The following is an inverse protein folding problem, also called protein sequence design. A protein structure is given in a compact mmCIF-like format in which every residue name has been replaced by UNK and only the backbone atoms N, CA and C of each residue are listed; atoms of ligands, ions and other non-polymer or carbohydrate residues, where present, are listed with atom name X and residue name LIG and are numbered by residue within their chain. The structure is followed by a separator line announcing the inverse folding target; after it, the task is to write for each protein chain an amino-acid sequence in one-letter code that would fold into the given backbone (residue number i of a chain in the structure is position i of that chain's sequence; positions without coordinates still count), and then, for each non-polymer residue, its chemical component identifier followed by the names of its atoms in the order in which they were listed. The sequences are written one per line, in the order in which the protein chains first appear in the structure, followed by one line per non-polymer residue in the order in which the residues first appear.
data_IF_263798418344
#
_entry.id   IF_263798418344
#
_cell.length_a   1.000
_cell.length_b   1.000
_cell.length_c   1.000
_cell.angle_alpha   90.00
_cell.angle_beta   90.00
_cell.angle_gamma   90.00
#
_symmetry.space_group_name_H-M   'P 1'
#
loop_
_entity.id
_entity.type
_entity.pdbx_description
1 polymer ?
#
# COMPACT_ATOMS: atom_id res chain seq x y z
N UNK A 1 -3.26 23.07 -15.11
CA UNK A 1 -2.97 21.63 -15.08
C UNK A 1 -4.59 21.08 -15.12
N UNK A 2 -4.96 20.57 -16.46
CA UNK A 2 -5.88 19.95 -16.73
C UNK A 2 -6.25 18.92 -16.06
N UNK A 3 -7.32 18.83 -15.25
CA UNK A 3 -8.00 17.33 -14.51
C UNK A 3 -7.77 16.08 -15.19
N UNK A 4 -8.09 16.08 -16.69
CA UNK A 4 -8.03 15.32 -17.48
C UNK A 4 -6.39 14.82 -17.10
N UNK A 5 -5.62 15.79 -17.78
CA UNK A 5 -4.05 15.33 -17.70
C UNK A 5 -3.73 14.51 -16.51
N UNK A 6 -4.32 15.16 -14.93
CA UNK A 6 -3.77 14.54 -13.71
C UNK A 6 -4.31 13.15 -13.64
N UNK A 7 -5.63 12.88 -13.91
CA UNK A 7 -5.86 11.33 -13.99
C UNK A 7 -5.50 10.29 -15.00
N UNK A 8 -5.17 11.14 -15.66
CA UNK A 8 -4.72 10.19 -16.97
C UNK A 8 -3.12 10.03 -16.35
N UNK A 9 -2.19 10.65 -15.58
CA UNK A 9 -0.98 10.14 -15.41
C UNK A 9 -0.89 9.84 -14.25
N UNK A 10 -2.33 9.72 -13.05
CA UNK A 10 -1.72 9.50 -11.98
C UNK A 10 -2.40 8.00 -12.75
N UNK A 11 -3.40 7.62 -13.35
CA UNK A 11 -4.01 6.34 -14.06
C UNK A 11 -2.61 5.41 -14.60
N UNK A 12 -2.11 6.24 -15.51
CA UNK A 12 -0.86 5.12 -15.94
C UNK A 12 -0.03 5.03 -15.07
N UNK A 13 0.40 5.84 -14.26
CA UNK A 13 1.60 5.82 -12.97
C UNK A 13 1.94 4.52 -12.57
N UNK A 14 -0.39 4.36 -11.82
CA UNK A 14 -0.54 3.69 -10.87
C UNK A 14 -0.86 1.70 -11.79
N UNK A 15 -1.02 1.97 -13.31
CA UNK A 15 -1.01 0.74 -13.67
C UNK A 15 -0.16 0.44 -14.01
N UNK A 16 1.64 1.46 -14.60
CA UNK A 16 2.57 0.88 -14.40
C UNK A 16 3.24 0.50 -13.76
N UNK A 17 3.20 0.95 -12.19
CA UNK A 17 3.82 0.59 -10.76
C UNK A 17 3.27 -0.95 -11.39
N UNK A 18 2.21 -1.26 -11.08
CA UNK A 18 1.29 -2.61 -11.08
C UNK A 18 2.08 -3.61 -11.59
N UNK A 19 1.96 -3.48 -12.83
CA UNK A 19 2.77 -4.06 -13.93
C UNK A 19 4.48 -4.49 -13.52
N UNK A 20 5.25 -3.83 -13.27
CA UNK A 20 6.31 -3.97 -12.99
C UNK A 20 6.40 -4.35 -11.41
N UNK A 21 5.86 -4.52 -10.71
CA UNK A 21 5.56 -5.33 -9.41
C UNK A 21 5.33 -6.59 -9.90
N UNK A 22 4.09 -6.58 -10.76
CA UNK A 22 3.59 -8.03 -11.11
C UNK A 22 5.27 -8.69 -11.87
N UNK A 23 5.80 -8.43 -12.54
CA UNK A 23 6.59 -8.84 -13.45
C UNK A 23 8.06 -9.22 -12.28
N UNK A 24 8.68 -7.96 -11.38
CA UNK A 24 9.26 -8.59 -10.36
C UNK A 24 9.26 -9.38 -9.29
N UNK A 25 7.78 -9.87 -8.72
CA UNK A 25 6.97 -10.69 -7.49
C UNK A 25 7.03 -12.11 -8.53
N UNK A 26 6.91 -12.18 -10.04
CA UNK A 26 6.36 -13.61 -10.25
C UNK A 26 8.07 -14.12 -10.67
N UNK A 27 9.08 -13.07 -11.09
CA UNK A 27 10.55 -13.72 -11.36
C UNK A 27 11.34 -14.37 -9.96
N UNK A 28 10.85 -13.16 -9.00
CA UNK A 28 11.25 -13.13 -7.59
C UNK A 28 10.36 -13.05 -6.58
N UNK A 29 9.58 -14.23 -5.59
CA UNK A 29 8.72 -14.33 -5.09
C UNK A 29 9.57 -14.14 -3.79
N UNK A 30 8.96 -13.02 -3.15
CA UNK A 30 9.50 -12.12 -1.54
C UNK A 30 10.44 -10.93 -2.13
N UNK A 31 10.45 -10.59 -3.09
CA UNK A 31 11.20 -9.10 -3.25
C UNK A 31 10.34 -7.92 -2.90
N UNK A 32 9.54 -8.19 -2.28
CA UNK A 32 8.46 -7.00 -1.93
C UNK A 32 9.07 -6.11 -1.00
N UNK A 33 10.02 -6.87 -0.35
CA UNK A 33 10.94 -5.95 0.72
C UNK A 33 11.91 -5.04 0.43
N UNK A 34 12.31 -5.34 -1.30
CA UNK A 34 13.29 -4.34 -1.39
C UNK A 34 12.79 -3.60 -2.33
N UNK A 35 11.48 -3.73 -2.85
CA UNK A 35 10.68 -2.96 -3.86
C UNK A 35 10.30 -1.51 -2.98
N UNK A 36 9.76 -2.12 -1.74
CA UNK A 36 9.28 -1.01 -0.59
C UNK A 36 10.17 -0.02 -0.22
N UNK A 37 11.44 -1.01 0.17
CA UNK A 37 12.87 0.17 0.83
C UNK A 37 13.34 1.32 -0.57
N UNK A 38 13.39 0.25 -1.57
CA UNK A 38 13.87 1.65 -2.86
C UNK A 38 12.61 2.20 -3.21
N UNK A 39 11.37 2.25 -2.83
CA UNK A 39 10.64 3.60 -3.05
C UNK A 39 10.58 4.15 -2.07
N UNK A 40 10.97 4.19 -0.83
CA UNK A 40 11.07 4.71 0.40
C UNK A 40 11.98 5.80 0.25
N UNK A 41 13.31 4.96 0.04
CA UNK A 41 14.47 5.74 -0.35
C UNK A 41 14.42 6.76 -1.63
N UNK A 42 14.11 5.98 -2.51
CA UNK A 42 13.50 7.06 -3.32
C UNK A 42 13.03 8.50 -3.00
N UNK A 43 12.12 8.54 -2.52
CA UNK A 43 10.50 9.47 -1.85
C UNK A 43 11.72 10.23 -0.91
N UNK A 44 11.98 9.79 -0.07
CA UNK A 44 13.11 10.23 0.99
C UNK A 44 14.16 11.28 0.49
N UNK A 45 14.85 10.70 -0.43
CA UNK A 45 15.83 11.51 -1.00
C UNK A 45 15.26 12.59 -1.76
N UNK A 46 14.46 12.48 -2.65
CA UNK A 46 13.35 13.81 -3.21
C UNK A 46 13.14 14.38 -2.59
N UNK A 47 12.51 14.22 -1.10
CA UNK A 47 12.19 14.95 -0.41
C UNK A 47 13.06 15.61 0.75
N UNK A 48 14.18 15.14 0.28
CA UNK A 48 15.21 15.56 1.53
C UNK A 48 15.75 16.93 0.44
N UNK A 49 16.37 16.43 -0.99
CA UNK A 49 16.70 17.70 -1.62
C UNK A 49 15.82 18.48 -1.90
N UNK A 50 14.61 18.86 -2.33
CA UNK A 50 14.02 19.27 -2.96
C UNK A 50 12.49 20.11 -1.75
N UNK A 51 12.58 19.78 -0.59
CA UNK A 51 11.56 20.26 0.30
C UNK A 51 12.92 20.27 1.69
N UNK A 52 13.28 19.48 2.24
CA UNK A 52 13.99 19.96 3.67
C UNK A 52 15.53 20.89 3.01
N UNK A 53 16.12 21.15 2.09
CA UNK A 53 17.40 21.75 1.79
C UNK A 53 17.93 21.32 2.32
N UNK A 54 18.54 19.81 2.17
CA UNK A 54 19.68 19.77 3.18
C UNK A 54 19.25 19.37 4.95
N UNK A 55 17.98 19.55 4.87
CA UNK A 55 17.57 19.56 6.49
C UNK A 55 17.62 21.20 7.44
N UNK A 56 18.12 21.85 6.12
CA UNK A 56 17.89 23.57 6.69
C UNK A 56 16.30 24.05 6.91
N UNK A 57 15.55 23.36 6.20
CA UNK A 57 13.69 23.89 6.67
C UNK A 57 13.18 23.01 8.11
N UNK A 58 12.75 24.29 8.76
CA UNK A 58 12.34 23.43 10.18
C UNK A 58 10.84 22.75 9.98
N UNK A 59 10.41 21.60 10.28
CA UNK A 59 9.20 21.05 9.89
C UNK A 59 8.23 21.62 10.48
N UNK A 60 7.05 22.02 9.37
CA UNK A 60 5.62 22.84 9.95
C UNK A 60 4.84 22.08 10.57
N UNK A 61 4.87 20.92 10.75
CA UNK A 61 4.42 19.59 11.43
C UNK A 61 4.58 19.10 12.45
N UNK A 62 4.24 18.96 13.90
CA UNK A 62 5.54 18.26 15.08
C UNK A 62 5.66 17.09 14.21
N UNK A 63 7.38 16.59 14.45
CA UNK A 63 7.16 15.07 14.39
C UNK A 63 6.53 14.08 15.10
N UNK A 64 6.26 14.32 16.00
CA UNK A 64 5.36 13.61 16.82
C UNK A 64 4.06 13.36 16.32
N UNK A 65 3.71 13.66 15.22
CA UNK A 65 2.32 13.54 14.64
C UNK A 65 2.68 12.41 13.30
N UNK A 66 3.61 12.66 12.49
CA UNK A 66 4.17 11.72 11.52
C UNK A 66 4.71 10.69 12.15
N UNK A 67 5.16 10.62 13.58
CA UNK A 67 5.46 9.01 14.16
C UNK A 67 4.16 8.43 14.50
N UNK A 68 2.98 9.20 14.79
CA UNK A 68 2.25 8.64 15.26
C UNK A 68 1.01 7.91 13.53
N UNK A 69 1.31 8.71 12.60
CA UNK A 69 1.17 8.54 11.18
C UNK A 69 1.82 7.03 10.69
N UNK A 70 3.12 7.30 11.01
CA UNK A 70 3.87 5.41 10.15
C UNK A 70 3.63 4.65 11.28
N UNK A 71 3.50 5.01 12.68
CA UNK A 71 2.84 4.17 13.49
C UNK A 71 1.61 2.68 13.45
N UNK A 72 0.66 3.90 12.52
CA UNK A 72 -0.55 3.19 12.20
C UNK A 72 -0.18 2.66 11.12
N UNK A 73 0.40 3.03 10.37
CA UNK A 73 0.51 2.92 9.23
C UNK A 73 1.70 1.39 9.03
N UNK A 74 2.23 1.06 9.85
CA UNK A 74 3.08 0.20 9.97
C UNK A 74 2.02 -1.13 10.54
N UNK A 75 1.33 -0.93 11.69
CA UNK A 75 0.15 -1.64 12.00
C UNK A 75 -0.44 -1.91 11.06
N UNK A 76 -0.90 -1.30 10.38
CA UNK A 76 -1.40 -1.60 8.89
C UNK A 76 -1.41 -3.18 8.43
N UNK A 77 0.06 -2.33 8.17
CA UNK A 77 0.87 -2.81 6.74
C UNK A 77 1.27 -4.55 7.47
N UNK A 78 1.58 -4.72 8.73
CA UNK A 78 2.10 -5.71 9.59
C UNK A 78 0.39 -6.81 9.52
N UNK A 79 -0.48 -6.33 9.91
CA UNK A 79 -1.70 -6.77 9.92
C UNK A 79 -2.31 -7.50 8.71
N UNK A 80 -2.50 -6.68 7.61
CA UNK A 80 -2.88 -6.95 6.04
C UNK A 80 -1.40 -8.11 6.01
N UNK A 81 -0.73 -7.46 6.61
CA UNK A 81 0.86 -9.19 5.92
C UNK A 81 0.48 -10.26 6.74
N UNK A 82 -0.37 -10.31 7.73
CA UNK A 82 -0.27 -11.34 8.35
C UNK A 82 -1.70 -11.71 8.08
N UNK A 83 -2.69 -11.48 7.53
CA UNK A 83 -4.21 -11.59 7.41
C UNK A 83 -3.69 -12.45 5.88
N UNK A 84 -2.90 -12.57 5.13
CA UNK A 84 -2.93 -13.67 4.11
C UNK A 84 -2.71 -15.31 4.34
N UNK A 85 -1.96 -15.13 5.63
CA UNK A 85 -1.89 -16.59 6.67
C UNK A 85 -3.04 -17.17 6.59
N UNK A 86 -3.70 -16.54 6.97
CA UNK A 86 -5.51 -17.16 6.91
C UNK A 86 -6.00 -17.84 5.34
N UNK A 87 -5.75 -18.37 4.71
CA UNK A 87 -6.21 -18.96 3.42
C UNK A 87 -7.08 -17.91 2.95
N UNK A 88 -6.67 -16.01 2.90
CA UNK A 88 -7.56 -15.90 2.30
C UNK A 88 -6.99 -15.31 0.98
N UNK A 89 -8.29 -15.20 -0.17
CA UNK A 89 -8.05 -15.12 -1.75
C UNK A 89 -7.52 -13.66 -1.43
N UNK A 90 -6.34 -13.45 -2.69
CA UNK A 90 -5.53 -12.41 -2.87
C UNK A 90 -7.12 -11.28 -3.96
N UNK A 91 -7.56 -11.60 -4.63
CA UNK A 91 -8.82 -11.00 -4.88
C UNK A 91 -9.68 -10.18 -3.51
N UNK A 92 -10.10 -11.14 -2.62
CA UNK A 92 -11.05 -10.68 -1.27
C UNK A 92 -9.88 -9.80 -0.38
N UNK A 93 -9.20 -9.92 -0.11
CA UNK A 93 -7.67 -9.28 0.31
C UNK A 93 -7.78 -7.63 -0.33
N UNK A 94 -7.55 -7.57 -1.97
CA UNK A 94 -7.86 -6.40 -2.52
C UNK A 94 -9.21 -5.65 -2.49
N UNK A 95 -10.21 -6.45 -2.49
CA UNK A 95 -11.37 -5.72 -2.13
C UNK A 95 -11.75 -5.44 -1.06
N UNK A 96 -11.35 -5.62 0.45
CA UNK A 96 -11.41 -5.19 1.50
C UNK A 96 -10.59 -4.10 1.97
N UNK A 97 -9.36 -4.00 1.36
CA UNK A 97 -8.27 -2.80 1.11
C UNK A 97 -9.26 -1.61 0.63
N UNK A 98 -9.92 -2.08 -0.59
CA UNK A 98 -10.78 -0.56 -1.41
C UNK A 98 -11.68 -0.26 -1.14
N UNK A 99 -12.03 -0.67 0.75
CA UNK A 99 -13.41 -0.38 1.12
C UNK A 99 -12.71 0.33 2.36
N UNK A 100 -11.47 0.76 2.44
CA UNK A 100 -11.09 1.93 3.37
C UNK A 100 -11.36 3.14 2.95
N UNK A 101 -11.88 3.22 1.77
CA UNK A 101 -12.35 4.85 1.36
C UNK A 101 -13.91 5.14 1.68
N UNK A 102 -14.65 4.12 1.80
CA UNK A 102 -15.93 3.66 2.52
C UNK A 102 -15.94 4.10 3.91
N UNK A 103 -15.05 3.26 4.81
CA UNK A 103 -14.88 3.78 6.17
C UNK A 103 -14.14 5.01 6.07
N UNK A 104 -13.25 5.55 5.70
CA UNK A 104 -12.62 6.84 5.48
C UNK A 104 -13.96 7.76 5.50
N UNK A 105 -14.66 8.04 4.28
CA UNK A 105 -16.29 8.79 4.44
C UNK A 105 -17.33 8.51 5.81
N UNK A 106 -17.24 7.48 5.95
CA UNK A 106 -18.45 7.04 7.27
C UNK A 106 -17.52 7.81 8.11
N UNK A 107 -16.30 7.44 9.01
CA UNK A 107 -15.64 7.80 10.28
C UNK A 107 -15.39 9.54 9.82
N UNK A 108 -15.16 9.96 8.84
CA UNK A 108 -15.06 11.74 8.34
C UNK A 108 -16.77 12.12 8.68
N UNK A 109 -17.87 11.40 8.65
CA UNK A 109 -19.22 11.83 8.83
C UNK A 109 -19.69 11.78 10.66
N UNK A 110 -18.73 10.83 11.45
CA UNK A 110 -19.56 10.16 12.77
C UNK A 110 -18.59 11.11 13.55
N UNK A 111 -17.18 11.30 12.78
CA UNK A 111 -16.05 11.82 14.08
C UNK A 111 -15.66 13.39 13.30
N UNK A 112 -15.84 13.82 12.10
CA UNK A 112 -15.67 15.16 11.72
C UNK A 112 -17.03 16.32 11.05
N UNK A 113 -17.92 14.93 11.45
CA UNK A 113 -19.44 15.83 11.27
C UNK A 113 -19.42 16.44 9.41
N UNK A 114 -18.31 16.26 9.04
CA UNK A 114 -18.41 16.30 7.60
C UNK A 114 -19.93 15.66 6.65
N UNK A 115 -20.44 16.89 5.76
CA UNK A 115 -21.50 16.72 4.76
C UNK A 115 -20.61 16.11 3.41
N UNK A 116 -21.23 14.77 2.73
CA UNK A 116 -20.06 14.65 1.58
C UNK A 116 -21.80 14.90 0.39
N UNK A 117 -21.08 15.30 -0.69
CA UNK A 117 -22.29 14.98 -2.03
C UNK A 117 -22.91 13.83 -2.28
N UNK A 118 -23.72 13.49 -3.11
CA UNK A 118 -24.89 12.53 -3.36
C UNK A 118 -23.94 11.59 -4.36
N UNK A 119 -23.44 12.36 -5.13
CA UNK A 119 -22.16 11.53 -5.94
C UNK A 119 -21.53 10.12 -4.79
N UNK A 120 -20.92 11.18 -3.74
CA UNK A 120 -19.50 10.05 -3.24
C UNK A 120 -20.67 9.11 -2.37
N UNK A 121 -22.08 9.14 -2.39
CA UNK A 121 -23.09 8.11 -1.93
C UNK A 121 -23.09 6.76 -2.34
N UNK A 122 -23.62 7.38 -3.74
CA UNK A 122 -23.25 6.33 -4.86
C UNK A 122 -22.61 5.34 -5.26
N UNK A 123 -21.30 6.34 -5.21
CA UNK A 123 -19.85 5.43 -5.08
C UNK A 123 -19.82 4.28 -3.89
N UNK A 124 -20.04 4.87 -2.97
CA UNK A 124 -20.19 3.86 -1.97
C UNK A 124 -21.45 2.38 -1.95
N UNK A 125 -22.27 2.85 -2.62
CA UNK A 125 -23.47 1.58 -2.83
C UNK A 125 -22.69 0.96 -3.85
N UNK A 126 -22.41 1.44 -4.90
CA UNK A 126 -21.54 0.59 -6.02
C UNK A 126 -20.23 -0.21 -5.64
N UNK A 127 -19.36 0.28 -4.91
CA UNK A 127 -18.06 0.03 -4.46
C UNK A 127 -18.83 -1.58 -3.66
N UNK A 128 -19.57 -0.94 -2.68
CA UNK A 128 -20.27 -2.53 -1.51
C UNK A 128 -20.65 -3.40 -2.39
N UNK A 129 -21.46 -3.36 -3.79
CA UNK A 129 -22.35 -4.45 -4.34
C UNK A 129 -21.04 -5.03 -4.85
N UNK A 130 -20.11 -4.43 -5.84
CA UNK A 130 -19.09 -5.12 -6.29
C UNK A 130 -18.24 -5.71 -5.36
N UNK A 131 -18.06 -5.55 -3.76
CA UNK A 131 -17.33 -6.13 -2.82
C UNK A 131 -18.22 -7.48 -2.38
N UNK A 132 -19.50 -7.29 -2.54
CA UNK A 132 -20.36 -8.76 -2.22
C UNK A 132 -20.35 -9.49 -3.43
N UNK A 133 -21.04 -9.24 -4.20
CA UNK A 133 -20.71 -9.83 -5.18
C UNK A 133 -19.52 -11.00 -5.77
N UNK A 134 -18.29 -9.96 -6.03
CA UNK A 134 -16.94 -11.00 -5.18
C UNK A 134 -16.76 -11.87 -4.40
N UNK A 135 -17.16 -11.77 -3.30
CA UNK A 135 -17.49 -12.50 -1.74
C UNK A 135 -18.02 -13.27 -2.11
N UNK A 136 -19.12 -13.45 -2.35
CA UNK A 136 -19.76 -14.95 -3.08
C UNK A 136 -19.35 -15.71 -3.82
N UNK A 137 -19.06 -15.00 -5.19
CA UNK A 137 -17.98 -15.35 -5.51
C UNK A 137 -16.62 -16.28 -5.93
N UNK A 138 -15.89 -16.08 -4.62
CA UNK A 138 -14.76 -16.52 -4.20
C UNK A 138 -15.14 -17.97 -3.37
N UNK A 139 -16.37 -17.56 -2.18
CA UNK A 139 -17.12 -18.30 -1.14
C UNK A 139 -17.45 -19.58 -1.98
N UNK A 140 -18.44 -19.24 -3.51
CA UNK A 140 -18.37 -20.56 -4.73
C UNK A 140 -17.32 -21.43 -5.04
N UNK A 141 -16.31 -20.51 -4.89
CA UNK A 141 -14.60 -20.89 -5.60
C UNK A 141 -14.24 -21.81 -4.11
N UNK A 142 -14.27 -21.91 -3.19
CA UNK A 142 -13.25 -22.29 -2.02
C UNK A 142 -15.02 -23.65 -1.68
N UNK A 143 -15.71 -23.47 -1.89
CA UNK A 143 -16.85 -24.62 -1.82
C UNK A 143 -16.65 -25.87 -2.68
N UNK A 144 -16.32 -25.45 -4.07
CA UNK A 144 -16.07 -26.64 -5.06
C UNK A 144 -14.83 -27.08 -4.52
N UNK A 145 -14.06 -27.04 -4.26
CA UNK A 145 -12.71 -27.64 -3.96
C UNK A 145 -12.47 -28.40 -3.01
N UNK A 146 -13.44 -28.54 -2.19
CA UNK A 146 -13.27 -28.97 -0.51
C UNK A 146 -14.14 -29.50 -0.21
N UNK A 147 -14.17 -31.27 -0.78
CA UNK A 147 -15.30 -31.93 -0.02
C UNK A 147 -14.66 -32.53 1.22
N UNK A 148 -14.45 -32.11 2.34
CA UNK A 148 -13.87 -32.32 3.56
C UNK A 148 -14.78 -32.78 4.73
N UNK A 149 -14.98 -33.46 5.30
CA UNK A 149 -14.89 -33.61 7.06
C UNK A 149 -15.82 -32.97 8.08
N UNK A 150 -16.77 -33.14 8.47
CA UNK A 150 -17.42 -31.83 9.35
C UNK A 150 -16.55 -31.29 10.81
N UNK A 151 -15.05 -32.30 11.35
CA UNK A 151 -14.40 -31.44 12.37
C UNK A 151 -13.18 -30.54 11.73
N UNK A 152 -12.71 -30.48 10.73
CA UNK A 152 -11.81 -29.81 10.03
C UNK A 152 -12.43 -28.56 9.69
N UNK A 153 -14.07 -28.74 8.63
CA UNK A 153 -14.35 -27.77 8.45
C UNK A 153 -14.97 -26.29 9.88
N UNK A 154 -14.80 -26.86 10.92
CA UNK A 154 -15.10 -25.96 11.83
C UNK A 154 -13.74 -25.24 12.07
N UNK A 155 -13.20 -25.82 12.29
CA UNK A 155 -11.42 -24.95 12.63
C UNK A 155 -10.97 -24.09 11.03
N UNK A 156 -11.20 -24.64 9.78
CA UNK A 156 -11.02 -23.77 9.13
C UNK A 156 -12.04 -22.75 8.51
N UNK A 157 -13.30 -22.40 9.25
CA UNK A 157 -14.30 -21.71 9.16
C UNK A 157 -13.74 -20.42 9.98
N UNK A 158 -13.40 -20.44 11.20
CA UNK A 158 -13.28 -19.78 12.45
C UNK A 158 -11.63 -19.51 12.13
N UNK A 159 -10.77 -20.21 11.39
CA UNK A 159 -9.26 -19.42 10.35
C UNK A 159 -9.98 -18.24 9.86
N UNK A 160 -10.87 -18.86 9.16
CA UNK A 160 -10.93 -17.74 7.69
C UNK A 160 -11.89 -16.39 8.58
N UNK A 161 -12.81 -16.48 9.76
CA UNK A 161 -13.37 -15.70 10.13
C UNK A 161 -12.28 -14.70 10.87
N UNK A 162 -11.40 -15.10 11.28
CA UNK A 162 -10.61 -14.34 11.86
C UNK A 162 -9.40 -14.03 11.44
N UNK A 163 -9.08 -14.64 10.20
CA UNK A 163 -8.77 -13.73 8.57
C UNK A 163 -9.52 -12.00 8.28
N UNK A 164 -10.97 -12.25 8.31
CA UNK A 164 -11.83 -11.32 7.98
C UNK A 164 -11.77 -10.33 8.73
N UNK A 165 -11.90 -10.43 10.41
CA UNK A 165 -11.96 -10.39 11.11
C UNK A 165 -10.39 -9.08 11.60
N UNK A 166 -9.21 -9.66 11.31
CA UNK A 166 -8.08 -8.98 11.00
C UNK A 166 -8.30 -7.35 10.02
N UNK A 167 -8.23 -8.18 8.80
CA UNK A 167 -8.70 -7.27 7.62
C UNK A 167 -9.74 -6.57 8.03
N UNK A 168 -10.90 -6.51 8.58
CA UNK A 168 -11.64 -5.71 9.03
C UNK A 168 -11.40 -4.36 9.16
N UNK A 169 -10.41 -5.25 11.11
CA UNK A 169 -9.60 -4.08 11.99
C UNK A 169 -8.24 -3.30 10.88
N UNK A 170 -7.82 -3.72 10.35
CA UNK A 170 -6.75 -3.12 9.42
C UNK A 170 -7.38 -2.13 8.49
N UNK A 171 -8.80 -2.22 8.05
CA UNK A 171 -9.56 -1.40 7.46
C UNK A 171 -9.49 -0.18 8.18
N UNK A 172 -10.13 -0.54 9.12
CA UNK A 172 -10.78 0.70 10.23
C UNK A 172 -9.71 1.30 10.30
N UNK A 173 -8.46 1.02 10.99
CA UNK A 173 -7.43 1.71 11.09
C UNK A 173 -6.55 2.42 10.10
N UNK A 174 -6.78 1.96 9.09
CA UNK A 174 -6.70 2.76 7.84
C UNK A 174 -7.33 4.10 7.38
N UNK A 175 -8.28 3.76 7.35
CA UNK A 175 -9.11 5.02 7.56
C UNK A 175 -9.23 6.26 8.77
N UNK A 176 -8.94 5.80 10.16
CA UNK A 176 -8.45 6.47 10.87
C UNK A 176 -7.06 7.27 10.66
N UNK A 177 -6.12 6.68 10.19
CA UNK A 177 -5.13 7.58 9.85
C UNK A 177 -5.53 8.39 8.66
N UNK A 178 -6.19 8.00 7.78
CA UNK A 178 -6.52 9.12 6.64
C UNK A 178 -7.32 10.25 7.31
N UNK A 179 -8.45 10.19 8.29
CA UNK A 179 -9.00 11.06 9.27
C UNK A 179 -7.97 11.54 9.93
N UNK A 180 -6.91 11.25 10.50
CA UNK A 180 -5.96 11.83 11.36
C UNK A 180 -5.04 12.40 10.37
N UNK A 181 -4.60 12.54 9.39
CA UNK A 181 -4.00 13.03 8.47
C UNK A 181 -5.10 14.50 8.06
N UNK A 182 -5.98 14.47 7.43
CA UNK A 182 -6.95 15.45 6.77
C UNK A 182 -7.15 16.08 8.39
N UNK A 183 -7.55 16.23 9.51
CA UNK A 183 -7.62 16.61 11.14
C UNK A 183 -5.93 17.45 10.56
N UNK A 184 -4.95 16.98 10.51
CA UNK A 184 -3.78 17.33 10.92
C UNK A 184 -3.23 18.63 9.59
N UNK A 185 -4.00 18.55 8.39
CA UNK A 185 -3.36 19.57 7.46
C UNK A 185 -4.82 20.89 7.60
N UNK A 186 -5.74 20.63 8.31
CA UNK A 186 -7.15 21.57 8.56
C UNK A 186 -6.03 22.09 9.81
N UNK A 187 -5.78 21.74 10.64
CA UNK A 187 -4.49 22.43 11.86
C UNK A 187 -3.25 23.28 11.43
N UNK A 188 -2.39 23.08 10.62
CA UNK A 188 -1.09 22.89 10.28
C UNK A 188 -1.36 23.54 8.42
N UNK A 189 -2.21 23.28 8.10
CA UNK A 189 -2.21 23.73 6.69
C UNK A 189 -1.92 22.74 5.67
N UNK A 190 -2.04 22.58 4.49
CA UNK A 190 -1.42 21.59 3.53
C UNK A 190 -0.08 21.50 3.19
N UNK A 191 0.88 20.40 3.55
CA UNK A 191 2.12 20.62 3.36
C UNK A 191 2.85 19.28 2.92
N UNK A 192 2.01 19.11 1.91
CA UNK A 192 2.17 17.54 1.11
C UNK A 192 3.18 16.69 1.06
N UNK A 193 4.48 18.21 0.55
CA UNK A 193 5.67 17.31 0.54
C UNK A 193 6.49 17.00 1.59
N UNK A 194 6.53 17.79 2.78
CA UNK A 194 6.87 17.59 3.77
C UNK A 194 6.40 16.25 4.12
N UNK A 195 4.76 15.92 4.57
CA UNK A 195 4.53 14.61 4.83
C UNK A 195 5.00 13.65 4.14
N UNK A 196 5.10 13.84 2.62
CA UNK A 196 5.54 12.79 2.18
C UNK A 196 6.84 12.20 2.64
N UNK A 197 8.11 13.32 2.25
CA UNK A 197 9.24 13.29 3.03
C UNK A 197 9.29 12.20 4.35
N UNK A 198 8.10 12.44 5.15
CA UNK A 198 8.57 12.24 6.55
C UNK A 198 7.91 10.85 6.84
N UNK A 199 6.71 10.86 6.19
CA UNK A 199 5.78 9.35 6.03
C UNK A 199 7.12 8.58 5.50
N UNK A 200 7.67 8.83 4.99
CA UNK A 200 8.77 7.60 3.57
C UNK A 200 10.33 7.58 4.43
N UNK A 201 10.45 8.56 5.16
CA UNK A 201 11.95 8.73 6.00
C UNK A 201 11.83 7.80 7.06
N UNK A 202 10.89 8.37 8.39
CA UNK A 202 10.52 7.96 9.34
C UNK A 202 10.63 6.19 9.10
N UNK A 203 10.22 5.22 8.22
CA UNK A 203 10.46 4.40 8.97
C UNK A 203 11.18 3.30 8.41
N UNK A 204 12.10 4.07 7.64
CA UNK A 204 13.41 3.47 7.35
C UNK A 204 14.18 3.01 7.69
N UNK A 205 14.58 3.25 9.29
CA UNK A 205 15.35 2.64 10.05
C UNK A 205 14.44 1.27 10.43
N UNK A 206 13.24 1.22 10.56
CA UNK A 206 12.11 0.42 10.69
C UNK A 206 13.00 -1.14 9.46
N UNK A 207 13.35 -0.96 8.66
CA UNK A 207 13.90 -1.64 7.07
C UNK A 207 15.07 -2.44 7.52
N UNK A 208 15.80 -2.04 8.80
CA UNK A 208 16.75 -2.33 9.24
C UNK A 208 16.83 -3.91 9.93
N UNK A 209 15.18 -4.42 10.05
CA UNK A 209 15.04 -5.52 10.37
C UNK A 209 14.77 -6.51 9.30
N UNK A 210 14.66 -5.94 8.15
CA UNK A 210 14.43 -6.83 6.92
C UNK A 210 15.77 -6.79 6.09
N UNK A 211 17.31 -6.09 6.92
CA UNK A 211 18.36 -5.76 5.88
C UNK A 211 18.81 -7.07 5.48
N UNK A 212 18.55 -8.20 5.89
CA UNK A 212 19.16 -9.27 5.71
C UNK A 212 18.32 -9.83 4.42
N UNK A 213 16.99 -9.75 4.18
CA UNK A 213 16.14 -10.30 3.19
C UNK A 213 16.17 -8.97 2.09
N UNK A 214 16.78 -7.80 2.23
CA UNK A 214 16.92 -6.95 1.09
C UNK A 214 18.30 -7.14 0.56
N UNK A 215 19.36 -7.61 1.10
CA UNK A 215 20.44 -7.91 0.85
C UNK A 215 20.25 -9.23 0.33
N UNK A 216 19.77 -9.89 0.24
CA UNK A 216 19.61 -11.12 0.13
C UNK A 216 19.30 -11.28 -1.68
N UNK A 217 17.74 -10.24 -1.68
CA UNK A 217 17.38 -9.39 -2.94
C UNK A 217 18.38 -9.53 -3.85
N UNK A 218 19.17 -8.40 -3.43
CA UNK A 218 20.16 -7.82 -4.07
C UNK A 218 21.00 -8.44 -4.96
N UNK A 219 21.84 -9.49 -4.34
CA UNK A 219 22.60 -9.98 -4.35
C UNK A 219 21.87 -11.04 -5.84
N UNK A 220 20.35 -11.70 -5.77
CA UNK A 220 20.40 -12.03 -6.96
C UNK A 220 19.47 -11.23 -8.06
N UNK A 221 18.96 -10.43 -7.73
CA UNK A 221 19.07 -9.22 -9.24
C UNK A 221 20.23 -8.54 -9.71
N UNK A 222 21.45 -8.46 -8.74
CA UNK A 222 22.56 -8.43 -9.59
C UNK A 222 23.15 -10.20 -10.26
N UNK A 223 22.71 -10.99 -10.46
CA UNK A 223 23.18 -12.45 -10.78
C UNK A 223 22.04 -12.40 -12.24
N UNK A 224 20.89 -11.55 -12.77
CA UNK A 224 20.19 -11.31 -13.63
C UNK A 224 20.92 -11.25 -14.68
N UNK A 225 20.16 -11.74 -16.07
CA UNK A 225 20.84 -11.31 -17.43
C UNK A 225 20.75 -9.90 -17.44
N UNK A 226 22.14 -9.08 -18.14
CA UNK A 226 22.41 -7.68 -18.12
C UNK A 226 21.72 -8.08 -19.53
N UNK A 227 20.91 -6.60 -19.44
CA UNK A 227 20.69 -6.25 -21.00
C UNK A 227 21.25 -4.90 -20.85
N UNK A 228 21.80 -4.47 -22.36
CA UNK A 228 22.37 -2.91 -22.86
C UNK A 228 21.14 -2.21 -22.51
N UNK A 229 21.70 -0.83 -21.92
CA UNK A 229 20.48 0.61 -22.41
C UNK A 229 21.16 0.82 -23.61
N UNK A 230 20.45 1.15 -24.60
CA UNK A 230 20.68 1.66 -25.70
C UNK A 230 20.93 3.26 -25.70
N UNK A 231 20.39 4.03 -24.97
CA UNK A 231 20.80 5.00 -24.60
C UNK A 231 22.09 5.49 -23.60
N UNK A 232 22.38 4.64 -23.05
CA UNK A 232 23.74 4.78 -22.07
C UNK A 232 24.96 3.91 -22.08
N UNK A 233 25.07 2.69 -23.13
CA UNK A 233 25.67 1.60 -23.72
C UNK A 233 26.21 0.97 -22.25
N UNK A 234 25.64 1.00 -21.01
CA UNK A 234 25.61 0.09 -20.07
C UNK A 234 25.17 -1.18 -19.74
N UNK A 235 25.82 -2.13 -19.52
CA UNK A 235 24.86 -3.47 -19.05
C UNK A 235 24.68 -2.98 -18.24
N UNK A 236 22.82 -3.62 -17.71
CA UNK A 236 22.54 -3.66 -16.03
C UNK A 236 21.47 -4.79 -16.47
N UNK A 237 21.57 -5.33 -15.14
CA UNK A 237 20.97 -6.13 -14.66
C UNK A 237 19.52 -6.32 -14.87
N UNK A 238 18.92 -7.26 -16.03
CA UNK A 238 17.24 -6.68 -16.30
C UNK A 238 16.44 -6.26 -14.63
N UNK A 239 16.53 -7.31 -13.44
CA UNK A 239 15.49 -6.84 -12.80
C UNK A 239 15.80 -5.32 -11.72
N UNK A 240 17.32 -4.57 -12.01
CA UNK A 240 17.47 -3.55 -11.18
C UNK A 240 16.73 -2.31 -12.27
N UNK A 241 16.63 -2.21 -13.66
CA UNK A 241 15.85 -1.97 -14.92
C UNK A 241 14.76 -1.75 -14.34
N UNK A 242 13.88 -3.10 -14.02
CA UNK A 242 12.51 -3.47 -14.01
C UNK A 242 12.16 -2.52 -12.26
N UNK A 243 13.09 -2.92 -11.17
CA UNK A 243 13.18 -1.85 -9.98
C UNK A 243 12.79 -0.08 -10.07
N UNK A 244 14.00 0.00 -10.72
CA UNK A 244 13.87 1.34 -11.06
C UNK A 244 12.52 1.99 -11.56
N UNK A 245 12.28 1.12 -13.16
CA UNK A 245 10.92 1.91 -13.58
C UNK A 245 9.78 1.93 -12.46
N UNK A 246 9.62 0.64 -11.51
CA UNK A 246 8.49 0.70 -10.60
C UNK A 246 8.99 1.31 -9.44
N UNK A 247 9.99 1.93 -9.61
CA UNK A 247 10.34 3.41 -8.50
C UNK A 247 9.47 5.54 -9.17
N UNK A 248 10.01 5.18 -10.46
CA UNK A 248 9.78 5.81 -11.21
C UNK A 248 8.25 6.65 -11.41
N UNK A 249 7.75 5.21 -11.64
CA UNK A 249 5.98 5.11 -11.74
C UNK A 249 5.39 5.49 -10.75
#
# INVERSE_FOLDING_TARGET
MNTVFAVTLVFVGCCSNVVFLEVLVRDFPGCGNIVTFAQFVFIALEGFIFETNFGRKKPSIPIRNYVIMVTMFFTVSVINNYALNFNIAMPLHMIFRSGSLIANMILGIIILKNRYSSSKYLSIVLVSLGIFICTIMSAKQVSAEKSVTQEEGVYVFLHWLLGIGMLTFALVMSALMGIFQETLYKKYGKHSKEALFYNHCLPLPGFLLLATDICNHAVLFSKTTPVEIPVIGATVPVMWLHLAMNVIT
#
